data_IF_133960742239
#
_entry.id   IF_133960742239
#
_cell.length_a   1.000
_cell.length_b   1.000
_cell.length_c   1.000
_cell.angle_alpha   90.00
_cell.angle_beta   90.00
_cell.angle_gamma   90.00
#
_symmetry.space_group_name_H-M   'P 1'
#
loop_
_entity.id
_entity.type
_entity.pdbx_description
1 polymer ?
#
# COMPACT_ATOMS: atom_id res chain seq x y z
N UNK A 1 -0.54 73.74 15.19
CA UNK A 1 0.29 72.44 15.39
C UNK A 1 -0.92 71.37 14.56
N UNK A 2 -0.69 71.15 13.36
CA UNK A 2 -1.72 70.45 12.66
C UNK A 2 -1.26 69.16 12.51
N UNK A 3 -2.51 68.08 13.44
CA UNK A 3 -1.97 66.63 13.27
C UNK A 3 -2.69 65.92 12.36
N UNK A 4 -1.46 65.38 11.59
CA UNK A 4 -1.51 64.21 9.80
C UNK A 4 -1.87 63.13 10.47
N UNK A 5 -3.50 63.18 9.60
CA UNK A 5 -3.95 62.11 10.14
C UNK A 5 -3.30 61.20 9.06
N UNK A 6 -2.36 59.93 9.61
CA UNK A 6 -2.13 58.36 8.50
C UNK A 6 -3.21 58.57 7.64
N UNK A 7 -3.02 57.94 7.00
CA UNK A 7 -4.18 57.73 5.25
C UNK A 7 -3.38 56.20 5.34
N UNK A 8 -4.56 55.46 5.57
CA UNK A 8 -4.41 53.75 5.26
C UNK A 8 -4.00 53.36 3.91
N UNK A 9 -2.70 52.72 3.90
CA UNK A 9 -2.14 52.34 2.82
C UNK A 9 -3.06 50.55 2.55
N UNK A 10 -4.21 51.47 1.60
CA UNK A 10 -4.25 50.17 0.98
C UNK A 10 -3.43 49.59 0.29
N UNK A 11 -2.63 48.21 0.71
CA UNK A 11 -1.85 47.02 -0.01
C UNK A 11 -2.60 46.88 -1.74
N UNK A 12 -2.72 47.05 -2.77
CA UNK A 12 -2.80 46.50 -3.53
C UNK A 12 -2.51 45.23 -3.32
N UNK A 13 -3.56 44.15 -3.67
CA UNK A 13 -3.01 42.69 -3.87
C UNK A 13 -2.64 42.47 -4.96
N UNK A 14 -1.20 41.75 -5.04
CA UNK A 14 -0.29 40.82 -5.90
C UNK A 14 -0.93 40.53 -6.93
N UNK A 15 -0.72 40.30 -8.09
CA UNK A 15 -1.21 39.62 -9.22
C UNK A 15 -0.96 38.36 -8.74
N UNK A 16 0.11 37.86 -8.03
CA UNK A 16 -0.21 36.67 -7.88
C UNK A 16 -0.84 35.64 -6.59
N UNK A 17 -1.16 37.24 -5.78
CA UNK A 17 -1.99 36.53 -4.80
C UNK A 17 -3.46 36.26 -5.60
N UNK A 18 -4.06 37.59 -6.29
CA UNK A 18 -5.38 37.53 -7.06
C UNK A 18 -5.59 36.03 -7.65
N UNK A 19 -3.92 35.74 -8.14
CA UNK A 19 -4.56 34.45 -8.93
C UNK A 19 -4.31 33.42 -8.53
N UNK A 20 -3.82 33.01 -7.50
CA UNK A 20 -3.76 31.90 -6.20
C UNK A 20 -5.55 31.87 -5.43
N UNK A 21 -5.66 33.03 -5.49
CA UNK A 21 -7.10 32.93 -4.75
C UNK A 21 -8.30 32.31 -5.35
N UNK A 22 -8.34 32.79 -6.68
CA UNK A 22 -9.45 32.27 -7.76
C UNK A 22 -8.93 30.93 -7.68
N UNK A 23 -8.21 30.30 -7.89
CA UNK A 23 -7.70 29.21 -8.02
C UNK A 23 -7.78 28.05 -6.66
N UNK A 24 -8.27 28.93 -5.33
CA UNK A 24 -7.88 28.13 -4.29
C UNK A 24 -9.17 28.54 -4.29
N UNK A 25 -10.26 29.31 -4.38
CA UNK A 25 -11.71 29.07 -4.37
C UNK A 25 -12.44 27.89 -5.50
N UNK A 26 -11.43 27.72 -6.44
CA UNK A 26 -12.18 27.03 -7.48
C UNK A 26 -11.84 25.69 -6.74
N UNK A 27 -10.69 25.46 -6.09
CA UNK A 27 -10.20 23.64 -5.65
C UNK A 27 -11.72 23.47 -4.04
N UNK A 28 -11.81 24.90 -3.89
CA UNK A 28 -12.75 24.31 -2.29
C UNK A 28 -14.44 24.42 -3.37
N UNK A 29 -14.22 24.92 -4.20
CA UNK A 29 -16.07 25.12 -4.65
C UNK A 29 -16.48 23.30 -5.57
N UNK A 30 -15.08 22.94 -5.94
CA UNK A 30 -15.22 21.79 -6.38
C UNK A 30 -14.78 20.52 -5.22
N UNK A 31 -14.72 20.62 -3.99
CA UNK A 31 -13.86 19.77 -3.15
C UNK A 31 -15.16 19.22 -2.25
N UNK A 32 -15.28 18.50 -2.03
CA UNK A 32 -16.41 17.49 -1.09
C UNK A 32 -17.03 18.41 0.07
N UNK A 33 -16.15 19.37 0.28
CA UNK A 33 -15.87 20.27 1.48
C UNK A 33 -16.58 21.93 1.04
N UNK A 34 -17.47 21.90 0.61
CA UNK A 34 -18.05 23.45 0.03
C UNK A 34 -18.18 24.37 0.98
N UNK A 35 -18.18 25.55 0.72
CA UNK A 35 -18.76 26.75 1.14
C UNK A 35 -18.94 27.70 0.33
N UNK A 36 -20.15 28.42 0.61
CA UNK A 36 -20.78 29.08 -0.13
C UNK A 36 -20.69 30.85 -0.34
N UNK A 37 -19.39 30.88 0.82
CA UNK A 37 -19.13 33.08 1.16
C UNK A 37 -17.98 33.13 0.38
N UNK A 38 -18.04 34.00 -0.37
CA UNK A 38 -16.97 34.88 -1.65
C UNK A 38 -16.00 35.82 -0.61
N UNK A 39 -16.84 36.20 0.17
CA UNK A 39 -16.40 37.46 1.19
C UNK A 39 -14.62 37.26 1.28
N UNK A 40 -13.76 38.21 1.62
CA UNK A 40 -12.68 38.39 2.38
C UNK A 40 -12.57 37.60 3.55
N UNK A 41 -11.82 36.08 3.16
CA UNK A 41 -12.16 34.79 4.22
C UNK A 41 -11.07 35.12 5.02
N UNK A 42 -10.70 35.41 6.20
CA UNK A 42 -9.83 35.11 6.68
C UNK A 42 -8.90 34.36 6.52
N UNK A 43 -7.41 33.72 7.20
CA UNK A 43 -6.65 32.58 6.67
C UNK A 43 -7.44 31.26 7.33
N UNK A 44 -8.26 31.57 8.38
CA UNK A 44 -8.86 30.63 9.38
C UNK A 44 -10.31 31.11 8.83
N UNK A 45 -11.21 30.21 8.25
CA UNK A 45 -12.62 29.99 7.69
C UNK A 45 -13.74 28.82 9.01
N UNK A 46 -14.28 29.10 9.45
CA UNK A 46 -15.70 27.90 10.31
C UNK A 46 -15.82 27.30 8.88
N UNK A 47 -16.15 26.19 8.90
CA UNK A 47 -16.93 25.16 8.14
C UNK A 47 -18.24 24.99 8.50
N UNK A 48 -18.73 24.63 7.56
CA UNK A 48 -20.54 24.24 7.65
C UNK A 48 -20.87 22.95 8.27
N UNK A 49 -21.73 22.93 8.79
CA UNK A 49 -22.07 21.53 9.82
C UNK A 49 -21.61 20.14 9.08
N UNK A 50 -21.72 20.09 7.20
CA UNK A 50 -21.40 18.72 6.83
C UNK A 50 -20.02 19.02 6.56
N UNK A 51 -19.51 20.25 6.45
CA UNK A 51 -17.89 19.89 6.28
C UNK A 51 -17.76 19.24 7.26
N UNK A 52 -17.56 19.93 8.71
CA UNK A 52 -17.68 19.70 10.26
C UNK A 52 -17.52 18.34 10.35
N UNK A 53 -18.81 17.50 10.34
CA UNK A 53 -19.02 16.07 10.34
C UNK A 53 -17.97 15.46 9.36
N UNK A 54 -17.91 15.41 8.14
CA UNK A 54 -16.71 14.97 7.52
C UNK A 54 -15.81 15.39 7.96
N UNK A 55 -15.02 16.25 7.84
CA UNK A 55 -13.13 16.25 8.56
C UNK A 55 -13.46 15.56 9.73
N UNK A 56 -14.07 15.89 11.00
CA UNK A 56 -14.53 14.73 12.03
C UNK A 56 -14.84 12.94 11.64
N UNK A 57 -15.08 13.10 10.82
CA UNK A 57 -15.58 11.11 10.56
C UNK A 57 -13.96 10.98 9.71
N UNK A 58 -12.83 11.75 9.36
CA UNK A 58 -11.83 11.68 8.50
C UNK A 58 -10.77 11.80 9.76
N UNK A 59 -10.79 12.36 10.32
CA UNK A 59 -10.12 11.96 11.81
C UNK A 59 -10.36 10.63 12.58
N UNK A 60 -11.83 10.35 13.02
CA UNK A 60 -12.12 9.86 13.86
C UNK A 60 -11.95 8.03 13.01
N UNK A 61 -11.74 8.01 11.58
CA UNK A 61 -11.09 6.80 11.25
C UNK A 61 -9.60 6.25 11.61
N UNK A 62 -8.85 7.08 12.08
CA UNK A 62 -7.72 6.86 12.19
C UNK A 62 -7.40 7.33 13.84
N UNK A 63 -8.08 8.05 14.81
CA UNK A 63 -8.26 8.19 16.15
C UNK A 63 -9.42 8.88 16.69
N UNK A 64 -10.74 7.62 17.51
CA UNK A 64 -11.84 7.27 17.30
C UNK A 64 -12.06 8.53 18.32
N UNK A 65 -10.86 8.24 19.44
CA UNK A 65 -11.61 9.19 20.98
C UNK A 65 -11.11 10.73 21.00
N UNK A 66 -10.91 11.36 19.40
CA UNK A 66 -10.70 12.27 19.53
C UNK A 66 -11.65 13.67 20.08
N UNK A 67 -11.13 14.08 20.85
CA UNK A 67 -12.47 15.27 21.19
C UNK A 67 -12.43 16.59 21.02
N UNK A 68 -12.40 16.51 19.28
CA UNK A 68 -12.63 17.97 18.26
C UNK A 68 -13.39 18.23 19.03
N UNK A 69 -13.00 20.08 19.12
CA UNK A 69 -14.33 20.84 19.49
C UNK A 69 -14.51 22.00 18.52
N UNK A 70 -13.06 21.92 17.62
CA UNK A 70 -13.52 23.38 16.20
C UNK A 70 -12.49 22.71 14.97
N UNK A 71 -13.26 22.90 13.74
CA UNK A 71 -11.98 22.91 12.53
C UNK A 71 -12.18 24.16 11.76
N UNK A 72 -11.60 24.43 11.12
CA UNK A 72 -11.10 25.42 10.61
C UNK A 72 -10.42 25.20 9.12
N UNK A 73 -10.96 25.62 7.56
CA UNK A 73 -10.81 25.50 6.69
C UNK A 73 -9.77 26.66 6.61
N UNK A 74 -8.55 26.15 6.08
CA UNK A 74 -6.97 26.73 5.98
C UNK A 74 -7.93 28.12 4.34
N UNK A 75 -7.58 29.32 4.57
CA UNK A 75 -7.46 30.29 3.15
C UNK A 75 -6.26 30.91 3.32
N UNK A 76 -5.01 30.39 2.57
CA UNK A 76 -4.26 30.70 2.39
C UNK A 76 -3.89 31.00 1.07
N UNK A 77 -3.98 31.41 -0.06
CA UNK A 77 -3.79 32.26 -1.25
C UNK A 77 -2.49 31.84 -1.84
N UNK A 78 -1.46 32.56 -1.24
CA UNK A 78 -0.21 32.64 -1.27
C UNK A 78 0.31 31.22 -1.43
N UNK A 79 0.48 30.29 -0.29
CA UNK A 79 0.79 29.09 0.28
C UNK A 79 0.21 28.27 -1.08
N UNK A 80 -0.86 28.31 -1.48
CA UNK A 80 -1.50 27.45 -2.09
C UNK A 80 -0.57 27.78 -3.89
N UNK A 81 -0.64 29.12 -3.77
CA UNK A 81 0.03 29.34 -5.41
C UNK A 81 1.21 28.42 -5.33
N UNK A 82 1.78 28.97 -3.98
CA UNK A 82 3.40 28.39 -4.21
C UNK A 82 2.93 26.48 -4.12
N UNK A 83 2.13 26.17 -4.09
CA UNK A 83 2.35 24.68 -3.88
C UNK A 83 1.96 24.36 -5.44
N UNK A 84 0.91 25.02 -5.79
CA UNK A 84 0.89 24.61 -7.11
C UNK A 84 1.42 24.62 -8.43
N UNK A 85 2.55 25.71 -7.75
CA UNK A 85 3.82 26.17 -8.60
C UNK A 85 4.49 24.54 -8.21
N UNK A 86 5.03 24.56 -7.24
CA UNK A 86 6.04 22.98 -6.99
C UNK A 86 5.02 22.10 -7.56
N UNK A 87 3.90 22.02 -7.77
CA UNK A 87 2.62 20.43 -8.43
C UNK A 87 3.47 20.87 -9.92
N UNK A 88 3.57 21.45 -10.07
CA UNK A 88 4.02 21.65 -12.05
C UNK A 88 5.28 21.46 -11.85
N UNK A 89 6.20 22.05 -11.20
CA UNK A 89 7.14 21.90 -11.65
C UNK A 89 7.77 19.85 -11.46
N UNK A 90 7.24 19.43 -10.33
CA UNK A 90 7.47 17.84 -10.41
C UNK A 90 6.67 17.30 -11.34
N UNK A 91 5.52 17.45 -12.12
CA UNK A 91 4.76 17.22 -12.79
C UNK A 91 5.45 17.35 -14.41
N UNK A 92 6.42 18.39 -14.45
CA UNK A 92 7.17 18.72 -15.68
C UNK A 92 8.23 17.39 -15.39
N UNK A 93 8.78 17.64 -14.65
CA UNK A 93 9.95 16.59 -14.21
C UNK A 93 9.66 15.30 -14.18
N UNK A 94 8.34 15.18 -14.43
CA UNK A 94 8.04 13.61 -14.59
C UNK A 94 7.55 13.04 -15.84
N UNK A 95 8.11 13.86 -17.08
CA UNK A 95 7.73 13.81 -18.28
C UNK A 95 5.91 14.32 -18.52
N UNK A 96 5.33 15.16 -17.51
CA UNK A 96 4.29 15.89 -17.80
C UNK A 96 2.86 14.85 -17.22
N UNK A 97 3.35 13.83 -16.05
CA UNK A 97 2.58 12.77 -15.29
C UNK A 97 2.14 13.50 -14.22
N UNK A 98 0.86 13.51 -14.23
CA UNK A 98 0.38 13.79 -12.88
C UNK A 98 1.16 13.47 -11.33
N UNK A 99 1.23 14.62 -10.34
CA UNK A 99 1.72 13.91 -9.33
C UNK A 99 0.71 13.93 -8.23
N UNK A 100 1.03 12.58 -7.56
CA UNK A 100 0.26 11.76 -6.49
C UNK A 100 0.30 12.79 -5.33
N UNK A 101 -0.86 13.10 -5.27
CA UNK A 101 -1.01 14.13 -3.60
C UNK A 101 -2.16 12.42 -2.76
N UNK A 102 -1.74 13.31 -1.39
CA UNK A 102 -1.72 12.16 -0.51
C UNK A 102 -2.10 13.33 0.71
N UNK A 103 -3.64 12.74 1.20
CA UNK A 103 -4.31 13.79 2.82
C UNK A 103 -3.49 12.79 3.88
N UNK A 104 -2.29 13.91 4.32
CA UNK A 104 -2.06 13.38 5.66
C UNK A 104 -2.12 14.30 6.66
N UNK A 105 -1.65 13.62 7.84
CA UNK A 105 -1.81 14.39 9.40
C UNK A 105 -0.50 15.32 9.75
N UNK A 106 -0.56 16.47 10.15
CA UNK A 106 0.58 17.01 11.21
C UNK A 106 0.22 17.56 12.23
N UNK A 107 0.26 16.66 13.64
CA UNK A 107 -0.04 17.40 14.70
C UNK A 107 1.61 18.50 15.60
N UNK A 108 0.62 19.66 16.24
CA UNK A 108 1.54 20.68 16.24
C UNK A 108 0.70 21.62 17.76
N UNK A 109 1.40 21.97 18.42
CA UNK A 109 0.49 23.40 19.19
C UNK A 109 -0.62 24.15 18.96
N UNK A 110 -1.44 24.50 18.63
CA UNK A 110 -2.26 25.72 18.18
C UNK A 110 -1.38 27.64 17.70
N UNK A 111 -0.28 27.75 18.33
CA UNK A 111 0.71 29.40 18.20
C UNK A 111 1.15 28.57 16.91
N UNK A 112 2.03 27.23 17.10
CA UNK A 112 2.79 26.75 16.15
C UNK A 112 1.73 26.47 14.45
N UNK A 113 0.63 25.96 14.80
CA UNK A 113 -0.18 25.87 13.64
C UNK A 113 -0.76 27.12 12.90
N UNK A 114 -0.97 28.41 13.61
CA UNK A 114 -1.39 29.92 13.20
C UNK A 114 -0.13 30.06 12.41
N UNK A 115 1.03 29.84 13.46
CA UNK A 115 2.58 30.19 12.28
C UNK A 115 2.75 29.66 11.33
N UNK A 116 2.60 28.40 11.15
CA UNK A 116 3.09 28.01 9.95
C UNK A 116 2.22 28.62 8.72
N UNK A 117 0.93 29.09 9.30
CA UNK A 117 0.07 29.67 7.79
C UNK A 117 1.01 30.85 6.89
N UNK A 118 1.81 31.50 7.88
CA UNK A 118 2.30 32.71 7.00
C UNK A 118 4.27 32.08 6.71
N UNK A 119 4.43 31.06 8.05
CA UNK A 119 6.20 30.76 7.79
C UNK A 119 6.26 29.50 6.75
N UNK A 120 5.19 28.47 6.45
CA UNK A 120 5.17 27.01 6.53
C UNK A 120 5.68 26.27 7.96
N UNK A 121 5.37 25.37 7.45
CA UNK A 121 5.82 24.20 8.66
C UNK A 121 7.20 24.14 9.04
N UNK A 122 7.88 24.55 9.77
CA UNK A 122 9.86 24.40 10.00
C UNK A 122 9.93 23.11 11.01
N UNK A 123 11.00 21.95 10.03
CA UNK A 123 11.24 21.05 10.59
C UNK A 123 12.52 21.42 11.70
N UNK A 124 13.19 22.23 11.41
CA UNK A 124 14.29 22.78 12.72
C UNK A 124 13.40 23.31 14.33
N UNK A 125 12.50 23.05 13.84
CA UNK A 125 11.72 23.73 15.48
C UNK A 125 11.68 21.96 16.49
N UNK A 126 11.79 21.49 15.32
CA UNK A 126 11.34 19.42 15.87
C UNK A 126 12.90 19.09 15.85
N UNK A 127 13.35 18.43 16.94
CA UNK A 127 14.85 17.29 17.39
C UNK A 127 14.13 16.48 16.94
N UNK A 128 13.20 15.79 16.38
CA UNK A 128 12.72 14.45 16.16
C UNK A 128 13.22 14.42 14.67
N UNK A 129 14.63 14.27 14.16
CA UNK A 129 14.10 13.39 12.52
C UNK A 129 14.56 11.93 12.16
N UNK A 130 13.89 10.67 13.06
CA UNK A 130 14.16 9.35 12.87
C UNK A 130 14.25 9.05 11.10
N UNK A 131 13.65 9.60 10.79
CA UNK A 131 13.48 9.30 9.21
C UNK A 131 13.86 10.22 8.33
N UNK A 132 14.67 11.39 8.55
CA UNK A 132 14.56 12.23 7.65
C UNK A 132 14.79 14.03 8.50
N UNK A 133 15.38 14.62 8.30
CA UNK A 133 15.69 16.29 8.87
C UNK A 133 14.81 16.89 8.17
N UNK A 134 13.38 16.55 7.97
CA UNK A 134 12.45 16.98 7.29
C UNK A 134 11.19 17.43 7.83
N UNK A 135 9.94 18.07 6.92
CA UNK A 135 8.63 18.23 8.15
C UNK A 135 8.32 16.68 7.99
N UNK A 136 7.41 16.23 8.69
CA UNK A 136 7.07 14.69 8.85
C UNK A 136 5.52 14.79 9.12
N UNK A 137 4.71 14.45 8.40
CA UNK A 137 3.27 13.60 8.00
C UNK A 137 2.88 11.96 8.22
N UNK A 138 1.80 12.12 8.75
CA UNK A 138 1.65 10.92 8.88
C UNK A 138 0.13 10.56 8.42
N UNK A 139 -0.52 9.32 8.11
CA UNK A 139 -1.67 8.56 7.32
C UNK A 139 -2.41 8.75 8.53
N UNK A 140 -1.62 8.23 9.69
CA UNK A 140 -2.78 8.29 11.08
C UNK A 140 -2.88 9.20 11.89
N UNK A 141 -3.53 9.87 12.17
CA UNK A 141 -3.96 11.46 12.90
C UNK A 141 -3.91 10.69 14.51
N UNK A 142 -4.15 9.70 14.79
CA UNK A 142 -3.80 9.24 16.22
C UNK A 142 -1.99 8.28 16.43
N UNK A 143 -1.49 8.40 15.59
CA UNK A 143 -0.26 8.13 15.11
C UNK A 143 0.64 9.68 15.28
N UNK A 144 0.19 10.59 14.52
CA UNK A 144 0.95 11.90 14.84
C UNK A 144 0.63 12.52 16.40
N UNK A 145 -0.83 12.06 17.01
CA UNK A 145 -0.95 12.84 18.62
C UNK A 145 0.31 11.72 19.21
N UNK A 146 0.61 10.70 19.72
CA UNK A 146 1.50 9.90 20.56
C UNK A 146 2.66 11.03 19.88
N UNK A 147 2.79 11.30 18.86
CA UNK A 147 4.03 11.39 18.10
C UNK A 147 4.83 12.75 17.96
N UNK A 148 3.87 13.55 18.55
CA UNK A 148 3.89 15.00 18.27
C UNK A 148 4.90 15.46 19.44
N UNK A 149 5.53 16.91 19.16
CA UNK A 149 6.26 17.43 20.04
C UNK A 149 5.85 17.52 21.19
N UNK A 150 6.72 17.54 22.26
CA UNK A 150 6.67 16.78 24.03
C UNK A 150 6.38 18.55 24.28
N UNK A 151 6.35 19.59 23.66
CA UNK A 151 6.25 21.03 23.92
C UNK A 151 4.59 21.20 23.60
N UNK A 152 3.96 20.80 22.72
CA UNK A 152 2.48 20.61 22.63
C UNK A 152 2.22 19.45 23.49
N UNK A 153 2.83 18.94 24.31
CA UNK A 153 2.07 17.64 25.54
C UNK A 153 1.50 18.57 26.73
N UNK A 154 1.23 19.94 26.95
CA UNK A 154 0.82 20.31 27.73
C UNK A 154 -0.98 20.12 27.81
N UNK A 155 -1.49 19.96 28.85
CA UNK A 155 -2.62 19.45 29.20
C UNK A 155 -3.66 21.26 28.31
N UNK A 156 -4.76 20.82 27.47
CA UNK A 156 -5.57 21.47 27.06
C UNK A 156 -5.85 21.44 25.55
N UNK A 157 -5.21 22.14 24.34
CA UNK A 157 -5.48 22.13 22.99
C UNK A 157 -4.33 21.85 21.90
N UNK A 158 -4.53 21.06 21.11
CA UNK A 158 -3.51 20.77 20.50
C UNK A 158 -4.12 21.06 18.88
N UNK A 159 -3.31 20.64 17.99
CA UNK A 159 -4.19 21.11 16.62
C UNK A 159 -3.68 19.74 15.12
N UNK A 160 -5.03 19.22 14.86
CA UNK A 160 -4.37 18.43 13.81
C UNK A 160 -4.46 19.19 12.38
N UNK A 161 -3.34 19.45 11.96
CA UNK A 161 -3.33 19.86 10.82
C UNK A 161 -3.57 19.07 9.41
N UNK A 162 -4.60 18.99 9.19
CA UNK A 162 -4.45 17.73 7.48
C UNK A 162 -4.20 19.02 6.21
N UNK A 163 -3.59 17.77 5.59
CA UNK A 163 -2.46 18.69 4.13
C UNK A 163 -2.78 17.73 3.08
N UNK A 164 -2.75 18.54 1.99
CA UNK A 164 -2.09 17.84 0.89
C UNK A 164 -0.99 17.35 0.54
N UNK A 165 -0.30 16.48 0.42
CA UNK A 165 0.78 16.45 0.29
C UNK A 165 1.44 15.99 -0.90
N UNK A 166 2.53 16.35 -1.48
CA UNK A 166 3.18 15.92 -2.95
C UNK A 166 4.09 14.98 -2.52
N UNK A 167 3.86 13.65 -3.15
CA UNK A 167 4.28 12.50 -2.91
C UNK A 167 4.60 11.82 -4.62
N UNK A 168 5.86 11.52 -5.24
CA UNK A 168 6.30 11.27 -6.13
C UNK A 168 6.80 10.32 -6.31
N UNK A 169 8.21 9.82 -5.73
CA UNK A 169 8.93 8.50 -5.67
C UNK A 169 9.63 8.89 -4.22
N UNK A 170 9.30 7.25 -3.55
CA UNK A 170 9.36 7.45 -2.23
C UNK A 170 11.17 6.56 -1.90
N UNK A 171 11.84 7.22 -0.92
CA UNK A 171 12.71 6.52 -0.56
C UNK A 171 12.42 5.32 0.91
N UNK A 172 12.33 4.28 0.93
CA UNK A 172 11.68 3.31 2.18
C UNK A 172 12.86 3.64 3.08
N UNK A 173 12.88 4.05 4.12
CA UNK A 173 13.58 3.67 5.32
C UNK A 173 13.82 2.11 6.11
N UNK A 174 14.88 1.51 5.98
CA UNK A 174 14.82 0.47 6.94
C UNK A 174 14.92 0.33 8.29
N UNK A 175 14.04 -0.81 8.52
CA UNK A 175 13.61 -0.94 10.16
C UNK A 175 14.83 -0.51 11.50
N UNK A 176 16.11 -1.28 10.91
CA UNK A 176 17.56 -1.07 11.12
C UNK A 176 18.08 0.45 10.98
N UNK A 177 17.76 0.83 9.85
CA UNK A 177 18.46 2.47 9.65
C UNK A 177 17.33 3.51 10.04
N UNK A 178 18.49 4.41 11.01
CA UNK A 178 17.87 6.00 11.22
C UNK A 178 18.56 6.72 10.80
N UNK A 179 17.55 7.41 9.48
CA UNK A 179 18.25 8.89 8.86
C UNK A 179 17.79 10.26 9.30
N UNK A 180 18.71 10.21 10.40
CA UNK A 180 18.34 11.18 11.18
C UNK A 180 19.52 12.86 10.54
N UNK A 181 20.18 12.41 9.74
CA UNK A 181 21.30 13.38 9.11
C UNK A 181 20.49 13.20 7.40
N UNK A 182 19.59 12.53 6.96
CA UNK A 182 19.19 13.39 5.50
C UNK A 182 18.35 14.25 6.03
N UNK A 183 19.12 15.04 5.12
CA UNK A 183 18.37 16.34 4.70
C UNK A 183 17.75 16.81 3.08
N UNK A 184 17.88 15.97 2.33
CA UNK A 184 17.74 15.22 0.87
C UNK A 184 17.37 13.76 1.02
N UNK A 185 16.09 12.97 0.12
CA UNK A 185 16.52 11.74 -0.08
C UNK A 185 17.57 11.42 -1.41
N UNK A 186 17.92 10.22 -0.82
CA UNK A 186 18.79 9.40 -2.00
C UNK A 186 18.27 9.64 -3.63
N UNK A 187 19.03 9.65 -4.65
CA UNK A 187 18.25 9.07 -6.02
C UNK A 187 17.03 10.20 -6.76
N UNK A 188 16.12 10.02 -7.06
CA UNK A 188 14.93 10.35 -7.56
C UNK A 188 14.12 10.76 -6.55
N UNK A 189 13.87 10.71 -5.47
CA UNK A 189 12.89 10.25 -4.56
C UNK A 189 12.97 12.08 -3.92
N UNK A 190 11.53 12.28 -3.73
CA UNK A 190 11.37 13.61 -3.35
C UNK A 190 10.75 13.43 -1.79
N UNK A 191 10.39 11.86 -1.45
CA UNK A 191 9.78 11.70 0.40
C UNK A 191 10.09 10.80 0.40
N UNK A 192 10.49 10.73 1.74
CA UNK A 192 11.26 9.27 2.65
C UNK A 192 9.97 8.95 3.41
N UNK A 193 9.88 7.53 3.61
CA UNK A 193 8.90 6.95 4.36
C UNK A 193 8.95 6.16 5.75
N UNK A 194 8.49 5.63 6.33
CA UNK A 194 8.99 4.98 7.42
C UNK A 194 9.21 4.05 7.07
N UNK A 195 9.44 2.94 7.77
CA UNK A 195 9.68 0.81 7.44
C UNK A 195 8.16 0.43 8.01
N UNK A 196 7.29 1.30 8.44
CA UNK A 196 6.19 0.80 9.09
C UNK A 196 4.86 1.43 8.64
N UNK A 197 5.24 2.16 7.13
CA UNK A 197 4.31 2.81 6.38
C UNK A 197 3.30 4.04 6.83
N UNK A 198 3.81 4.63 8.09
CA UNK A 198 3.29 5.80 8.84
C UNK A 198 3.42 7.03 9.04
N UNK A 199 4.92 7.59 8.44
CA UNK A 199 5.85 8.28 8.51
C UNK A 199 6.35 9.00 7.04
N UNK A 200 5.90 9.92 6.59
CA UNK A 200 6.47 10.37 5.10
C UNK A 200 6.93 12.28 5.71
N UNK A 201 8.31 12.10 5.18
CA UNK A 201 8.87 13.31 5.25
C UNK A 201 9.17 13.76 3.93
N UNK A 202 9.05 15.32 3.98
CA UNK A 202 9.15 16.38 3.33
C UNK A 202 9.84 16.91 3.33
N UNK A 203 11.20 17.26 2.51
CA UNK A 203 12.30 18.43 2.65
C UNK A 203 12.02 19.77 2.43
N UNK A 204 11.74 20.14 1.28
CA UNK A 204 11.43 21.37 0.55
C UNK A 204 10.18 22.22 1.18
N UNK A 205 10.21 23.62 1.22
CA UNK A 205 8.80 24.34 0.90
C UNK A 205 7.65 24.35 -0.01
N UNK A 206 6.72 24.03 0.58
CA UNK A 206 5.42 24.40 -0.51
C UNK A 206 4.98 22.87 -1.35
N UNK A 207 5.39 21.24 -0.33
CA UNK A 207 5.06 20.72 -1.10
C UNK A 207 4.55 19.58 -0.30
N UNK A 208 3.40 20.77 0.60
CA UNK A 208 2.49 20.53 1.14
C UNK A 208 1.33 21.91 0.99
N UNK A 209 0.03 21.47 1.38
CA UNK A 209 -0.66 22.78 1.56
C UNK A 209 -1.69 22.14 2.60
N UNK A 210 -1.80 23.14 3.97
CA UNK A 210 -2.90 22.69 4.78
C UNK A 210 -4.09 22.88 4.25
N UNK A 211 -4.85 21.87 4.56
CA UNK A 211 -6.75 22.66 4.16
C UNK A 211 -7.29 22.35 5.16
N UNK A 212 -7.35 21.71 6.67
CA UNK A 212 -7.69 22.40 7.44
C UNK A 212 -7.11 21.93 8.53
N UNK A 213 -7.52 22.86 10.22
CA UNK A 213 -6.79 22.91 11.04
C UNK A 213 -7.81 22.21 12.10
N UNK A 214 -7.69 21.15 12.73
CA UNK A 214 -8.90 20.50 13.63
C UNK A 214 -8.09 20.81 14.86
N UNK A 215 -9.25 21.19 15.82
CA UNK A 215 -8.63 21.42 17.37
C UNK A 215 -9.10 20.64 17.99
N UNK A 216 -8.94 19.82 18.76
CA UNK A 216 -8.99 19.00 19.67
C UNK A 216 -8.22 18.88 21.21
N UNK A 217 -9.22 18.61 22.34
CA UNK A 217 -8.87 18.51 23.57
C UNK A 217 -7.93 17.70 23.38
N UNK A 218 -6.71 17.83 24.58
CA UNK A 218 -5.87 16.51 24.51
C UNK A 218 -5.49 16.59 25.92
N UNK A 219 -5.56 15.60 26.91
CA UNK A 219 -5.19 15.00 27.91
C UNK A 219 -3.79 13.94 28.04
N UNK A 220 -3.05 14.13 28.86
CA UNK A 220 -2.07 13.11 28.81
C UNK A 220 -2.81 11.26 29.21
N UNK A 221 -3.83 10.99 29.74
CA UNK A 221 -4.63 9.90 29.99
C UNK A 221 -5.30 9.42 28.21
N UNK A 222 -5.30 10.59 27.68
CA UNK A 222 -5.97 9.40 26.07
C UNK A 222 -4.02 9.01 25.38
N UNK A 223 -3.47 9.47 25.99
CA UNK A 223 -2.17 8.51 25.76
C UNK A 223 -2.15 6.61 25.80
N UNK A 224 -2.77 7.03 26.98
CA UNK A 224 -2.62 5.36 27.66
C UNK A 224 -3.66 4.73 26.47
N UNK A 225 -4.48 5.45 25.74
CA UNK A 225 -5.39 5.02 25.01
C UNK A 225 -5.22 4.41 23.63
N UNK A 226 -4.08 5.13 22.91
CA UNK A 226 -3.87 4.78 21.74
C UNK A 226 -2.48 3.84 21.31
N UNK A 227 -3.41 2.79 20.91
CA UNK A 227 -2.48 1.94 20.19
C UNK A 227 -0.77 1.65 19.52
N UNK A 228 -0.72 3.03 19.31
CA UNK A 228 0.66 3.90 19.01
C UNK A 228 1.58 4.02 20.48
N UNK A 229 0.70 3.70 21.26
CA UNK A 229 1.55 4.36 22.38
C UNK A 229 2.12 2.78 23.04
N UNK A 230 3.30 2.84 23.38
CA UNK A 230 4.37 1.49 23.09
C UNK A 230 4.60 1.65 25.03
N UNK A 231 3.85 1.13 26.25
CA UNK A 231 5.13 0.94 27.32
C UNK A 231 5.82 -0.22 27.21
N UNK A 232 6.44 -0.40 28.11
CA UNK A 232 8.03 -1.60 27.72
C UNK A 232 7.03 -2.68 27.62
N UNK A 233 5.47 -3.30 28.32
CA UNK A 233 5.45 -4.16 28.66
C UNK A 233 4.42 -4.35 26.91
N UNK A 234 4.00 -3.44 26.16
CA UNK A 234 3.24 -3.25 25.45
C UNK A 234 4.21 -4.18 23.97
N UNK A 235 5.09 -3.21 24.15
CA UNK A 235 6.30 -3.90 23.33
C UNK A 235 6.40 -5.49 23.28
N UNK A 236 6.41 -6.29 24.53
CA UNK A 236 6.59 -7.54 24.45
C UNK A 236 5.36 -8.35 23.99
N UNK A 237 4.52 -7.81 24.26
CA UNK A 237 2.65 -8.43 23.96
C UNK A 237 2.96 -8.21 21.93
N UNK A 238 3.49 -6.83 21.24
CA UNK A 238 3.37 -7.09 19.97
C UNK A 238 4.53 -7.78 19.22
N UNK A 239 5.49 -8.06 19.98
CA UNK A 239 6.87 -8.47 19.52
C UNK A 239 6.20 -10.48 19.65
N UNK A 240 5.73 -10.37 20.48
CA UNK A 240 4.98 -11.78 20.15
C UNK A 240 3.66 -12.04 19.48
N UNK A 241 2.93 -11.42 19.38
CA UNK A 241 1.67 -11.36 18.70
C UNK A 241 2.73 -11.65 16.92
N UNK A 242 3.59 -10.57 16.78
CA UNK A 242 4.33 -10.64 15.39
C UNK A 242 4.69 -12.25 15.33
N UNK A 243 5.41 -12.58 16.13
CA UNK A 243 6.21 -13.99 16.13
C UNK A 243 5.36 -14.94 15.49
N UNK A 244 3.91 -15.05 16.98
CA UNK A 244 3.15 -15.75 16.74
C UNK A 244 2.51 -15.74 15.08
N UNK A 245 2.40 -14.76 14.62
CA UNK A 245 2.04 -14.29 12.82
C UNK A 245 2.53 -14.69 12.04
N UNK A 246 3.66 -14.83 12.14
CA UNK A 246 5.27 -15.33 11.27
C UNK A 246 5.08 -16.85 11.39
N UNK A 247 5.17 -17.41 12.33
CA UNK A 247 4.55 -18.85 12.70
C UNK A 247 3.34 -19.38 11.64
N UNK A 248 2.56 -18.99 11.87
CA UNK A 248 1.37 -18.83 11.14
C UNK A 248 1.58 -18.77 9.61
N UNK A 249 2.05 -18.01 9.59
CA UNK A 249 2.67 -18.29 7.80
C UNK A 249 3.50 -19.38 7.25
N UNK A 250 4.38 -19.64 8.27
CA UNK A 250 5.12 -20.17 8.01
C UNK A 250 4.59 -21.68 8.14
N UNK A 251 4.35 -21.87 9.04
CA UNK A 251 2.84 -23.73 8.96
C UNK A 251 2.23 -23.36 7.86
N UNK A 252 1.58 -22.63 7.32
CA UNK A 252 0.40 -22.34 6.31
C UNK A 252 1.55 -22.65 5.07
N UNK A 253 2.56 -21.93 4.76
CA UNK A 253 3.98 -22.12 3.58
C UNK A 253 4.13 -23.75 4.10
N UNK A 254 4.22 -24.42 4.94
CA UNK A 254 4.81 -25.70 5.34
C UNK A 254 3.50 -26.55 4.71
N UNK A 255 2.38 -26.28 4.86
CA UNK A 255 1.08 -27.11 4.75
C UNK A 255 0.55 -27.33 3.02
N UNK A 256 1.25 -25.58 2.30
CA UNK A 256 0.85 -25.78 0.89
C UNK A 256 2.20 -26.55 0.56
N UNK A 257 3.18 -26.60 1.07
CA UNK A 257 4.40 -27.68 0.19
C UNK A 257 4.24 -28.93 0.83
N UNK A 258 3.49 -29.45 1.78
CA UNK A 258 3.21 -30.80 1.78
C UNK A 258 1.88 -31.23 0.87
N UNK A 259 1.04 -30.65 0.53
CA UNK A 259 -0.50 -30.88 -0.26
C UNK A 259 0.69 -30.76 -1.79
N UNK A 260 1.12 -30.22 -1.80
CA UNK A 260 2.07 -29.91 -3.45
C UNK A 260 2.67 -31.49 -3.83
N UNK A 261 3.61 -31.72 -2.20
CA UNK A 261 4.22 -32.41 -2.59
C UNK A 261 3.82 -33.93 -2.61
N UNK A 262 2.23 -34.26 -2.26
CA UNK A 262 1.08 -35.47 -1.61
C UNK A 262 0.75 -35.75 -3.45
N UNK A 263 0.34 -34.17 -3.83
CA UNK A 263 -0.03 -34.38 -5.24
C UNK A 263 0.53 -34.77 -6.49
N UNK A 264 1.97 -34.32 -5.85
CA UNK A 264 3.60 -34.84 -6.92
C UNK A 264 3.09 -36.17 -6.71
N UNK A 265 3.16 -36.66 -5.72
CA UNK A 265 3.31 -38.05 -5.79
C UNK A 265 2.17 -39.18 -5.73
N UNK A 266 0.80 -38.66 -6.12
CA UNK A 266 -0.31 -39.19 -6.72
C UNK A 266 0.27 -38.70 -8.15
N UNK A 267 0.66 -37.64 -8.21
CA UNK A 267 0.68 -38.40 -10.37
C UNK A 267 1.83 -38.77 -10.55
N UNK A 268 2.90 -39.27 -9.55
CA UNK A 268 3.84 -40.08 -9.66
C UNK A 268 3.69 -41.78 -10.20
N UNK A 269 2.81 -41.90 -9.26
CA UNK A 269 2.12 -43.46 -8.67
C UNK A 269 1.07 -43.47 -9.94
N UNK A 270 0.38 -42.58 -10.69
CA UNK A 270 -0.82 -42.81 -11.57
C UNK A 270 0.03 -43.16 -12.96
N UNK A 271 1.16 -41.95 -13.00
CA UNK A 271 2.30 -42.40 -14.17
C UNK A 271 2.72 -43.67 -14.18
N UNK A 272 3.65 -44.48 -13.18
CA UNK A 272 3.57 -45.76 -12.96
C UNK A 272 2.67 -46.75 -13.13
N UNK A 273 1.49 -46.57 -12.68
CA UNK A 273 -0.13 -47.44 -12.87
C UNK A 273 -0.47 -47.23 -13.95
N UNK A 274 -0.52 -46.41 -15.24
CA UNK A 274 -0.29 -46.47 -16.27
C UNK A 274 0.73 -47.24 -17.42
N UNK A 275 2.02 -46.82 -16.66
CA UNK A 275 2.95 -47.53 -17.83
C UNK A 275 3.25 -49.12 -17.42
N UNK A 276 2.61 -49.63 -15.82
CA UNK A 276 2.81 -51.12 -16.02
C UNK A 276 1.42 -52.11 -16.77
N UNK A 277 -0.11 -50.80 -16.92
CA UNK A 277 -1.10 -51.44 -17.31
C UNK A 277 -0.85 -51.50 -19.14
N UNK A 278 -0.05 -50.30 -19.52
CA UNK A 278 0.39 -50.25 -20.86
C UNK A 278 1.00 -51.76 -20.94
N UNK A 279 2.74 -52.14 -20.26
CA UNK A 279 3.12 -53.00 -20.82
C UNK A 279 2.54 -54.41 -20.71
N UNK A 280 1.53 -54.50 -19.71
CA UNK A 280 0.46 -55.97 -19.68
C UNK A 280 -0.23 -56.00 -20.85
N UNK A 281 -0.65 -54.88 -21.44
CA UNK A 281 -1.77 -54.67 -22.58
C UNK A 281 -0.57 -55.26 -24.36
N UNK A 282 0.91 -54.97 -23.60
CA UNK A 282 1.70 -54.98 -25.00
C UNK A 282 2.21 -56.67 -24.64
N UNK A 283 2.50 -56.90 -23.37
CA UNK A 283 2.61 -58.18 -23.18
C UNK A 283 1.24 -59.38 -23.78
N UNK A 284 0.43 -58.81 -23.46
CA UNK A 284 -0.93 -59.92 -24.18
C UNK A 284 -1.06 -59.73 -25.58
N UNK A 285 -0.75 -59.09 -26.50
CA UNK A 285 -1.13 -58.65 -27.62
C UNK A 285 0.00 -59.69 -27.77
N UNK A 286 1.39 -59.57 -27.41
CA UNK A 286 2.63 -60.60 -27.82
C UNK A 286 2.41 -61.85 -27.59
N UNK A 287 1.50 -62.34 -26.39
CA UNK A 287 1.34 -63.61 -26.39
C UNK A 287 0.17 -64.07 -27.34
N UNK A 288 -0.67 -63.20 -27.67
CA UNK A 288 -1.65 -63.61 -28.47
C UNK A 288 -1.05 -63.93 -30.12
N UNK A 289 0.12 -63.12 -30.51
CA UNK A 289 0.27 -63.31 -31.91
C UNK A 289 1.27 -64.82 -31.72
N UNK A 290 1.78 -64.60 -30.60
CA UNK A 290 2.69 -66.27 -30.43
C UNK A 290 1.99 -67.50 -30.89
N UNK A 291 0.47 -67.40 -30.14
CA UNK A 291 -0.63 -68.59 -29.84
C UNK A 291 -0.87 -68.35 -31.74
N UNK A 292 -1.43 -67.68 -31.87
CA UNK A 292 -1.57 -67.85 -33.27
C UNK A 292 -0.80 -68.12 -34.35
N UNK A 293 0.91 -67.72 -34.42
CA UNK A 293 1.63 -68.36 -34.93
C UNK A 293 2.24 -70.24 -35.01
N UNK A 294 1.77 -70.30 -33.43
CA UNK A 294 1.34 -71.68 -32.97
C UNK A 294 0.46 -72.49 -33.63
N UNK A 295 -0.46 -72.20 -33.75
CA UNK A 295 -1.70 -73.02 -34.41
C UNK A 295 -1.83 -72.61 -36.03
N UNK A 296 -1.41 -71.95 -36.31
CA UNK A 296 -0.59 -71.87 -37.95
C UNK A 296 0.10 -72.93 -38.19
N UNK A 297 1.02 -73.13 -37.41
CA UNK A 297 2.17 -74.03 -38.07
C UNK A 297 1.34 -75.75 -37.45
N UNK A 298 0.37 -75.98 -36.24
CA UNK A 298 -0.20 -77.44 -36.51
C UNK A 298 -0.97 -77.13 -37.12
N UNK A 299 -2.06 -76.36 -37.66
CA UNK A 299 -2.80 -76.70 -39.04
C UNK A 299 -1.79 -76.95 -40.04
N UNK A 300 -0.92 -76.39 -40.27
CA UNK A 300 0.43 -76.55 -41.13
C UNK A 300 0.40 -78.23 -41.33
N UNK A 301 1.02 -78.49 -40.06
CA UNK A 301 1.69 -79.90 -40.02
C UNK A 301 0.42 -80.90 -40.18
N UNK A 302 -0.49 -80.89 -39.49
CA UNK A 302 -1.65 -81.27 -39.72
C UNK A 302 -2.25 -81.83 -41.36
N UNK A 303 -2.80 -80.43 -41.97
CA UNK A 303 -2.23 -80.54 -43.44
C UNK A 303 -1.08 -81.80 -44.07
N UNK A 304 0.04 -81.16 -44.03
CA UNK A 304 0.91 -81.91 -44.28
C UNK A 304 0.91 -83.98 -44.06
N UNK A 305 0.09 -83.88 -42.63
CA UNK A 305 0.43 -85.55 -42.09
C UNK A 305 -1.02 -85.67 -43.25
N UNK A 306 -2.07 -85.31 -43.43
CA UNK A 306 -3.03 -85.71 -44.15
C UNK A 306 -2.50 -85.50 -45.44
N UNK A 307 -1.86 -85.22 -46.14
CA UNK A 307 -1.19 -85.19 -47.73
C UNK A 307 -0.34 -86.60 -47.42
N UNK A 308 0.63 -86.76 -46.93
CA UNK A 308 0.97 -87.68 -46.43
C UNK A 308 0.02 -89.35 -46.64
N UNK A 309 -0.84 -89.33 -45.68
CA UNK A 309 -1.18 -90.42 -45.19
C UNK A 309 -2.32 -91.05 -46.98
N UNK A 310 -2.84 -89.64 -47.54
CA UNK A 310 -3.49 -90.05 -48.95
C UNK A 310 -2.41 -90.69 -49.74
N UNK A 311 -1.15 -89.99 -49.60
CA UNK A 311 0.19 -90.63 -50.66
C UNK A 311 0.10 -92.04 -50.06
N UNK A 312 0.30 -92.21 -49.25
CA UNK A 312 0.86 -94.03 -48.51
C UNK A 312 -0.21 -94.77 -49.00
N UNK A 313 -1.72 -94.38 -48.95
CA UNK A 313 -3.10 -95.02 -49.53
C UNK A 313 -2.91 -95.39 -50.44
N UNK A 314 -2.80 -94.39 -51.80
CA UNK A 314 -2.54 -94.41 -53.10
C UNK A 314 -1.29 -95.49 -53.47
N UNK A 315 -0.72 -95.42 -52.57
CA UNK A 315 0.99 -96.68 -53.20
C UNK A 315 0.30 -98.19 -52.49
N UNK A 316 -0.42 -98.29 -51.55
CA UNK A 316 -1.24 -99.45 -50.90
C UNK A 316 -2.22 -99.87 -51.79
N UNK A 317 -2.74 -99.16 -52.36
CA UNK A 317 -3.79 -99.73 -53.76
C UNK A 317 -3.49 -99.64 -54.98
N UNK A 318 -2.11 -99.08 -55.27
CA UNK A 318 -1.41 -99.60 -56.12
C UNK A 318 -0.83 -101.01 -56.27
N UNK A 319 0.01 -101.42 -55.28
CA UNK A 319 0.30 -102.56 -54.99
C UNK A 319 -0.67 -103.44 -54.86
N UNK A 320 -1.83 -103.19 -54.34
CA UNK A 320 -2.85 -104.53 -54.65
C UNK A 320 -3.20 -104.88 -55.86
N UNK A 321 -3.20 -103.63 -56.76
CA UNK A 321 -3.06 -104.43 -57.88
C UNK A 321 -2.54 -104.64 -58.94
N UNK A 322 -1.33 -105.07 -58.67
CA UNK A 322 -0.07 -106.28 -59.08
C UNK A 322 0.27 -107.82 -58.33
#
# INVERSE_FOLDING_TARGET
MKMMSSQGSTFSKSKFTAHATVLLKLHYRNSPFRHYDDTVSPLLDDVNMKGYERVKGLIHKTYPQCDIFKIHRVNAPVMYGMYLLHKEEIRLANGGNDVKEKVLYHVTSEPNAVESLTSGLDWRRTQRSRFGSGVSFSNNADYCNVYANKSTNKVGVRVIIVSTVLVNDTHLIKKRKKEHTLIIPPGTADTTVSHNGHVFVKYYDFESYPLFFVYYRWTPEILNESKFFITKTNYTLQRLQQEEQTLCEQVADLHIAESSNLQLRRRSASKQRWAAAKADSEAAASKAVAAALLQRRRRSASKKRRQRQRRAAAIVEVKAAL
#
